data_IF_576806678958
#
_entry.id   IF_576806678958
#
_cell.length_a   1.000
_cell.length_b   1.000
_cell.length_c   1.000
_cell.angle_alpha   90.00
_cell.angle_beta   90.00
_cell.angle_gamma   90.00
#
_symmetry.space_group_name_H-M   'P 1'
#
loop_
_entity.id
_entity.type
_entity.pdbx_description
1 polymer ?
#
# COMPACT_ATOMS: atom_id res chain seq x y z
N UNK A 1 25.11 -39.42 37.77
CA UNK A 1 24.09 -38.31 37.19
C UNK A 1 24.54 -37.69 36.03
N UNK A 2 23.53 -37.54 35.16
CA UNK A 2 23.64 -36.80 34.16
C UNK A 2 24.10 -36.00 34.32
N UNK A 3 24.75 -35.01 32.85
CA UNK A 3 24.68 -34.79 31.70
C UNK A 3 24.30 -33.98 31.43
N UNK A 4 25.06 -32.85 31.03
CA UNK A 4 24.41 -31.00 30.14
C UNK A 4 23.96 -31.54 29.11
N UNK A 5 23.47 -30.47 28.67
CA UNK A 5 22.60 -30.59 27.27
C UNK A 5 22.14 -29.35 27.53
N UNK A 6 22.20 -27.93 27.47
CA UNK A 6 21.74 -26.88 27.38
C UNK A 6 21.38 -26.85 25.61
N UNK A 7 20.42 -27.17 25.28
CA UNK A 7 19.81 -26.89 23.77
C UNK A 7 19.65 -25.29 23.52
N UNK A 8 20.45 -24.78 22.42
CA UNK A 8 20.05 -23.15 22.09
C UNK A 8 19.86 -23.18 20.99
N UNK A 9 18.32 -23.74 20.92
CA UNK A 9 17.39 -23.21 19.37
C UNK A 9 17.84 -21.87 18.83
N UNK A 10 17.49 -21.72 17.31
CA UNK A 10 18.51 -21.55 16.58
C UNK A 10 17.39 -20.17 16.24
N UNK A 11 18.28 -19.12 16.86
CA UNK A 11 17.50 -17.80 15.70
C UNK A 11 18.40 -17.85 14.80
N UNK A 12 17.17 -18.68 13.71
CA UNK A 12 17.85 -17.65 12.12
C UNK A 12 17.93 -16.42 11.92
N UNK A 13 18.80 -15.61 12.08
CA UNK A 13 18.89 -14.22 11.63
C UNK A 13 19.57 -14.44 10.51
N UNK A 14 18.88 -14.16 8.86
CA UNK A 14 19.22 -14.14 8.03
C UNK A 14 20.30 -12.52 7.79
N UNK A 15 21.32 -12.50 7.69
CA UNK A 15 22.09 -11.82 6.56
C UNK A 15 22.96 -10.90 7.38
N UNK A 16 24.24 -11.19 7.10
CA UNK A 16 25.57 -10.14 7.61
C UNK A 16 25.96 -9.57 6.76
N UNK A 17 26.51 -8.03 6.51
CA UNK A 17 27.22 -7.70 5.44
C UNK A 17 27.72 -6.45 5.16
N UNK A 18 28.33 -5.84 5.62
CA UNK A 18 28.92 -4.43 4.83
C UNK A 18 28.48 -3.37 5.29
N UNK A 19 29.42 -1.97 5.53
CA UNK A 19 29.24 -0.71 6.30
C UNK A 19 28.21 -0.09 4.76
N UNK A 20 27.91 1.16 5.06
CA UNK A 20 26.98 1.91 4.91
C UNK A 20 26.63 2.92 5.63
N UNK A 21 27.59 3.97 5.42
CA UNK A 21 27.63 5.19 6.54
C UNK A 21 26.04 6.03 5.90
N UNK A 22 25.71 6.46 7.10
CA UNK A 22 24.21 6.82 7.36
C UNK A 22 22.81 6.54 6.91
N UNK A 23 23.03 5.13 7.00
CA UNK A 23 21.28 4.56 6.88
C UNK A 23 20.88 5.11 8.34
N UNK A 24 19.78 6.30 8.43
CA UNK A 24 18.85 6.35 9.57
C UNK A 24 18.52 5.31 10.45
N UNK A 25 19.09 4.58 11.73
CA UNK A 25 18.65 3.73 12.62
C UNK A 25 16.98 3.81 12.73
N UNK A 26 16.66 2.88 11.88
CA UNK A 26 15.12 2.89 11.90
C UNK A 26 14.91 1.99 13.17
N UNK A 27 14.10 2.88 13.91
CA UNK A 27 13.36 2.52 15.67
C UNK A 27 12.90 0.61 15.32
N UNK A 28 13.16 -0.28 15.89
CA UNK A 28 12.42 -1.10 15.24
C UNK A 28 10.88 -1.04 15.84
N UNK A 29 10.59 -0.24 16.68
CA UNK A 29 9.28 0.02 16.90
C UNK A 29 8.55 1.19 16.00
N UNK A 30 9.07 1.54 14.87
CA UNK A 30 8.74 2.53 13.77
C UNK A 30 7.67 1.93 12.98
N UNK A 31 6.76 0.63 13.39
CA UNK A 31 5.59 0.30 12.89
C UNK A 31 4.27 0.93 12.76
N UNK A 32 3.52 0.95 12.30
CA UNK A 32 2.21 1.14 12.09
C UNK A 32 1.51 0.25 13.33
N UNK A 33 0.71 0.87 14.41
CA UNK A 33 0.24 0.04 15.38
C UNK A 33 -1.09 -0.95 14.48
N UNK A 34 -1.69 -1.03 13.48
CA UNK A 34 -2.10 -2.04 12.99
C UNK A 34 -2.20 -1.30 11.19
N UNK A 35 -3.53 -1.97 10.64
CA UNK A 35 -3.33 -2.10 8.96
C UNK A 35 -4.45 -0.56 8.70
N UNK A 36 -4.86 -0.70 9.81
CA UNK A 36 -6.09 0.71 9.88
C UNK A 36 -5.36 1.56 9.91
N UNK A 37 -4.45 1.96 10.77
CA UNK A 37 -3.34 3.14 11.06
C UNK A 37 -2.75 3.50 9.69
N UNK A 38 -2.11 1.96 8.71
CA UNK A 38 -1.26 2.22 7.45
C UNK A 38 -2.16 2.48 6.61
N UNK A 39 -3.53 2.38 5.83
CA UNK A 39 -4.43 2.56 5.29
C UNK A 39 -4.58 4.24 5.35
N UNK A 40 -5.11 4.62 6.73
CA UNK A 40 -5.26 5.96 6.85
C UNK A 40 -4.05 6.43 6.43
N UNK A 41 -2.73 6.15 6.64
CA UNK A 41 -1.56 6.82 6.46
C UNK A 41 -1.25 6.80 4.95
N UNK A 42 -1.16 5.77 4.50
CA UNK A 42 -1.36 5.91 2.72
C UNK A 42 -2.51 6.87 2.39
N UNK A 43 -3.74 6.66 2.57
CA UNK A 43 -4.56 7.55 1.80
C UNK A 43 -3.96 9.17 1.87
N UNK A 44 -3.74 9.67 3.27
CA UNK A 44 -3.35 10.96 4.07
C UNK A 44 -2.44 11.13 2.88
N UNK A 45 -1.37 10.13 2.42
CA UNK A 45 0.38 10.43 1.79
C UNK A 45 -0.35 10.59 0.38
N UNK A 46 -1.13 9.88 -0.41
CA UNK A 46 -1.25 10.16 -2.05
C UNK A 46 -2.22 11.56 -1.91
N UNK A 47 -3.12 11.90 -0.96
CA UNK A 47 -3.94 13.11 -0.81
C UNK A 47 -2.99 14.23 -0.91
N UNK A 48 -2.02 14.49 0.05
CA UNK A 48 -1.26 15.51 0.69
C UNK A 48 0.35 15.33 0.30
N UNK A 49 0.66 14.35 -0.50
CA UNK A 49 2.31 14.76 -0.74
C UNK A 49 2.45 15.39 -1.78
N UNK A 50 3.45 16.61 -2.09
CA UNK A 50 3.76 16.97 -3.06
C UNK A 50 5.30 17.36 -3.28
N UNK A 51 5.15 17.03 -4.77
CA UNK A 51 6.76 17.54 -4.83
C UNK A 51 6.71 18.99 -5.67
N UNK A 52 7.28 20.13 -4.96
CA UNK A 52 6.89 21.49 -5.08
C UNK A 52 5.76 22.10 -4.47
N UNK A 53 4.83 22.50 -6.09
CA UNK A 53 3.42 22.73 -6.36
C UNK A 53 2.50 21.69 -6.69
N UNK A 54 3.08 20.23 -7.43
CA UNK A 54 2.37 19.51 -7.81
C UNK A 54 1.92 18.41 -6.87
N UNK A 55 0.73 17.69 -6.73
CA UNK A 55 0.51 16.54 -6.14
C UNK A 55 0.61 15.44 -7.31
N UNK A 56 2.03 14.47 -6.77
CA UNK A 56 2.03 14.02 -8.08
C UNK A 56 1.32 12.62 -7.79
N UNK A 57 1.68 11.92 -6.70
CA UNK A 57 0.73 10.67 -6.61
C UNK A 57 -0.93 11.05 -6.59
N UNK A 58 -1.32 12.15 -6.62
CA UNK A 58 -2.71 12.08 -6.79
C UNK A 58 -2.88 12.52 -8.13
N UNK A 59 -2.36 13.31 -9.16
CA UNK A 59 -2.50 13.48 -9.98
C UNK A 59 -2.13 12.74 -10.84
N UNK A 60 -1.00 11.19 -11.01
CA UNK A 60 -1.09 9.98 -11.05
C UNK A 60 -2.37 9.01 -11.19
N UNK A 61 -2.84 8.91 -10.08
CA UNK A 61 -3.73 7.87 -9.18
C UNK A 61 -5.24 8.34 -10.33
N UNK A 62 -5.28 9.81 -10.69
CA UNK A 62 -6.40 10.03 -11.59
C UNK A 62 -6.31 9.84 -13.29
N UNK A 63 -4.62 10.04 -13.64
CA UNK A 63 -4.58 10.24 -15.15
C UNK A 63 -4.33 8.44 -15.06
N UNK A 64 -3.88 7.68 -14.64
CA UNK A 64 -3.85 6.19 -14.76
C UNK A 64 -5.70 5.53 -14.79
N UNK A 65 -6.69 5.90 -13.65
CA UNK A 65 -7.68 5.56 -14.23
C UNK A 65 -8.46 5.93 -15.51
N UNK A 66 -8.15 7.49 -15.62
CA UNK A 66 -8.90 7.61 -16.51
C UNK A 66 -8.51 6.76 -18.02
N UNK A 67 -7.04 6.17 -17.79
CA UNK A 67 -6.66 5.91 -18.98
C UNK A 67 -7.11 3.83 -18.91
N UNK A 68 -7.73 3.35 -17.57
CA UNK A 68 -8.10 2.08 -17.34
C UNK A 68 -6.45 1.12 -16.90
N UNK A 69 -5.97 2.14 -16.35
CA UNK A 69 -4.78 1.50 -15.51
C UNK A 69 -4.98 1.56 -14.36
N UNK A 70 -5.56 0.25 -13.75
CA UNK A 70 -5.42 0.54 -12.21
C UNK A 70 -4.60 0.25 -11.18
N UNK A 71 -3.11 0.81 -11.27
CA UNK A 71 -2.25 0.81 -10.63
C UNK A 71 -1.24 1.89 -10.60
N UNK A 72 -0.53 2.17 -9.78
CA UNK A 72 0.05 3.50 -9.28
C UNK A 72 1.89 3.16 -8.91
N UNK A 73 2.78 3.90 -9.33
CA UNK A 73 4.12 3.59 -8.91
C UNK A 73 4.63 4.63 -8.07
N UNK A 74 4.64 4.28 -6.83
CA UNK A 74 5.39 5.47 -5.49
C UNK A 74 7.03 5.54 -5.38
N UNK A 75 7.31 5.57 -5.27
CA UNK A 75 8.75 6.18 -4.71
C UNK A 75 8.60 5.90 -2.74
N UNK A 76 9.28 5.01 -2.65
CA UNK A 76 9.74 4.34 -0.86
C UNK A 76 10.52 5.60 0.05
N UNK A 77 11.29 6.28 -0.89
CA UNK A 77 12.08 7.40 -0.05
C UNK A 77 11.45 8.74 0.14
N UNK A 78 10.11 9.02 -1.22
CA UNK A 78 8.66 9.78 -0.86
C UNK A 78 7.92 9.27 0.42
N UNK A 79 8.05 8.23 0.79
CA UNK A 79 6.81 7.72 1.67
C UNK A 79 7.72 7.48 2.74
N UNK A 80 9.16 7.48 3.00
CA UNK A 80 9.97 7.82 3.88
C UNK A 80 9.88 9.07 4.79
N UNK A 81 9.81 9.68 3.62
CA UNK A 81 10.10 11.38 3.96
C UNK A 81 8.47 12.37 4.56
N UNK A 82 7.63 11.55 4.10
CA UNK A 82 6.28 11.79 4.46
C UNK A 82 6.07 11.07 5.96
N UNK A 83 5.80 9.67 5.90
CA UNK A 83 5.60 8.90 7.03
C UNK A 83 6.46 7.98 6.99
N UNK A 84 7.91 7.88 8.07
CA UNK A 84 8.65 6.62 8.07
C UNK A 84 8.04 5.55 8.31
N UNK A 85 7.31 5.75 9.21
CA UNK A 85 6.49 4.52 9.48
C UNK A 85 6.08 3.43 8.74
N UNK A 86 5.44 4.16 7.50
CA UNK A 86 4.71 2.97 6.47
C UNK A 86 5.81 3.09 5.63
N UNK A 87 6.54 3.64 5.09
CA UNK A 87 7.94 2.95 4.04
C UNK A 87 8.51 2.21 4.72
N UNK A 88 9.03 1.92 6.23
CA UNK A 88 9.36 1.14 7.09
C UNK A 88 9.06 0.14 7.23
N UNK A 89 7.42 -0.25 7.22
CA UNK A 89 6.62 -1.18 6.88
C UNK A 89 6.23 -2.11 6.14
N UNK A 90 6.20 -1.14 4.90
CA UNK A 90 6.63 -1.77 3.39
C UNK A 90 7.79 -2.71 2.96
N UNK A 91 8.42 -1.93 3.65
CA UNK A 91 10.16 -2.88 3.67
C UNK A 91 10.24 -3.89 4.40
N UNK A 92 9.92 -4.00 5.59
CA UNK A 92 10.01 -5.08 6.64
C UNK A 92 8.44 -6.09 6.63
N UNK A 93 7.42 -5.35 6.39
CA UNK A 93 5.94 -6.63 6.09
C UNK A 93 5.31 -6.05 4.79
N UNK A 94 5.67 -6.02 3.63
CA UNK A 94 5.15 -6.00 2.37
C UNK A 94 3.63 -6.81 2.66
N UNK A 95 3.85 -7.88 2.68
CA UNK A 95 2.56 -8.79 2.84
C UNK A 95 1.70 -8.83 3.66
N UNK A 96 1.96 -7.82 4.27
CA UNK A 96 0.81 -7.31 5.73
C UNK A 96 0.51 -5.93 5.20
N UNK A 97 0.96 -5.26 4.56
CA UNK A 97 0.38 -3.68 4.52
C UNK A 97 -0.06 -3.64 3.10
N UNK A 98 0.50 -4.34 2.07
CA UNK A 98 0.41 -4.20 0.93
C UNK A 98 -1.24 -4.20 0.62
N UNK A 99 -1.96 -4.88 1.16
CA UNK A 99 -3.39 -4.67 1.31
C UNK A 99 -4.53 -3.46 1.38
N UNK A 100 -3.36 -3.01 2.96
CA UNK A 100 -4.05 -1.88 3.21
C UNK A 100 -3.66 -0.46 2.40
N UNK A 101 -2.66 -0.64 1.51
CA UNK A 101 -1.71 -0.05 0.64
C UNK A 101 -3.37 0.18 -0.34
N UNK A 102 -3.34 -1.01 -1.37
CA UNK A 102 -4.34 -1.07 -1.93
C UNK A 102 -5.50 -0.38 -1.76
N UNK A 103 -6.43 -0.71 -0.42
CA UNK A 103 -7.79 -0.28 -0.33
C UNK A 103 -7.76 0.95 0.27
N UNK A 104 -5.69 1.61 0.57
CA UNK A 104 -6.13 3.13 0.11
C UNK A 104 -6.09 3.66 -0.63
N UNK A 105 -5.40 3.54 -2.16
CA UNK A 105 -5.73 3.52 -3.28
C UNK A 105 -7.18 4.05 -3.75
N UNK A 106 -7.52 2.83 -3.47
CA UNK A 106 -9.59 2.39 -4.02
C UNK A 106 -10.02 3.85 -3.64
N UNK A 107 -9.99 3.66 -2.11
CA UNK A 107 -10.92 4.73 -1.22
C UNK A 107 -10.57 6.27 -1.69
N UNK A 108 -9.13 6.66 -1.93
CA UNK A 108 -8.87 8.19 -2.60
C UNK A 108 -9.33 8.48 -4.02
N UNK A 109 -9.07 7.03 -4.81
CA UNK A 109 -10.04 7.15 -6.15
C UNK A 109 -11.30 7.78 -5.86
N UNK A 110 -12.48 6.86 -5.41
CA UNK A 110 -13.59 7.06 -4.81
C UNK A 110 -13.87 8.31 -4.26
N UNK A 111 -13.42 8.76 -3.53
CA UNK A 111 -13.12 10.10 -2.98
C UNK A 111 -13.10 11.73 -3.55
N UNK A 112 -11.75 11.12 -4.84
CA UNK A 112 -11.71 12.11 -5.76
C UNK A 112 -12.35 12.16 -6.93
N UNK A 113 -12.82 11.00 -7.60
CA UNK A 113 -14.03 11.17 -8.65
C UNK A 113 -15.33 11.10 -8.01
N UNK A 114 -15.70 11.21 -7.05
CA UNK A 114 -17.13 11.16 -6.65
C UNK A 114 -17.91 9.78 -7.70
N UNK A 115 -16.95 8.97 -7.44
CA UNK A 115 -17.43 7.32 -8.10
C UNK A 115 -18.42 6.73 -7.25
N UNK A 116 -19.59 6.29 -7.33
CA UNK A 116 -20.06 5.73 -6.30
C UNK A 116 -18.76 4.52 -5.99
N UNK A 117 -19.25 3.71 -4.24
CA UNK A 117 -18.31 2.60 -3.75
C UNK A 117 -18.85 1.48 -4.64
N UNK A 118 -17.24 1.09 -5.55
CA UNK A 118 -17.69 -0.43 -5.96
C UNK A 118 -18.14 -1.44 -5.36
N UNK A 119 -19.58 -1.51 -5.50
CA UNK A 119 -20.60 -2.67 -4.69
C UNK A 119 -19.68 -4.21 -4.73
N UNK A 120 -18.92 -4.00 -3.91
CA UNK A 120 -18.96 -5.64 -3.63
C UNK A 120 -19.99 -6.43 -4.16
N UNK A 121 -20.25 -7.26 -5.29
CA UNK A 121 -21.35 -8.30 -5.34
C UNK A 121 -22.09 -7.78 -6.72
N UNK A 122 -21.57 -6.85 -7.45
CA UNK A 122 -22.33 -7.28 -8.61
C UNK A 122 -21.86 -8.55 -9.37
N UNK A 123 -23.10 -9.26 -9.43
CA UNK A 123 -23.27 -10.69 -10.05
C UNK A 123 -22.83 -10.81 -11.43
N UNK A 124 -21.80 -11.29 -11.70
CA UNK A 124 -21.46 -11.52 -13.48
C UNK A 124 -22.63 -12.01 -14.19
N UNK A 125 -23.79 -11.18 -14.46
CA UNK A 125 -24.68 -11.89 -15.35
C UNK A 125 -23.82 -12.06 -16.75
N UNK A 126 -23.56 -13.31 -16.82
CA UNK A 126 -22.69 -13.65 -17.66
C UNK A 126 -24.23 -13.76 -19.28
N UNK A 127 -24.44 -12.92 -20.22
CA UNK A 127 -25.12 -12.90 -21.22
C UNK A 127 -24.24 -14.38 -21.99
N UNK A 128 -25.29 -15.17 -22.79
CA UNK A 128 -25.00 -16.03 -24.08
C UNK A 128 -24.31 -15.85 -24.68
N UNK A 129 -23.51 -14.57 -25.18
CA UNK A 129 -23.02 -13.99 -26.44
C UNK A 129 -21.56 -13.53 -26.19
N UNK A 130 -20.92 -14.05 -25.42
CA UNK A 130 -19.43 -13.83 -24.90
C UNK A 130 -18.52 -12.81 -25.21
N UNK A 131 -19.22 -11.71 -25.48
CA UNK A 131 -18.98 -10.61 -25.20
C UNK A 131 -18.16 -10.39 -23.53
N UNK A 132 -17.18 -10.56 -23.01
CA UNK A 132 -17.02 -9.92 -22.24
C UNK A 132 -16.32 -8.20 -22.14
N UNK A 133 -17.18 -7.65 -21.44
CA UNK A 133 -17.30 -5.71 -21.82
C UNK A 133 -17.78 -5.35 -20.00
N UNK A 134 -16.83 -5.49 -19.38
CA UNK A 134 -17.21 -5.39 -18.25
C UNK A 134 -17.13 -3.45 -18.01
N UNK A 135 -18.25 -2.68 -17.73
CA UNK A 135 -18.52 -1.72 -17.70
C UNK A 135 -18.75 -2.00 -16.18
N UNK A 136 -18.63 -1.21 -15.07
CA UNK A 136 -19.97 -0.91 -14.13
C UNK A 136 -21.01 0.14 -14.55
N UNK A 137 -22.21 0.06 -14.57
CA UNK A 137 -23.35 0.99 -14.89
C UNK A 137 -23.46 1.72 -13.83
N UNK A 138 -23.10 3.09 -14.03
CA UNK A 138 -23.43 4.49 -12.42
C UNK A 138 -25.01 5.06 -12.98
N UNK A 139 -25.74 4.74 -11.99
CA UNK A 139 -26.87 5.57 -12.39
C UNK A 139 -26.67 6.86 -11.61
N UNK A 140 -26.74 7.89 -12.19
CA UNK A 140 -27.18 9.22 -11.78
C UNK A 140 -28.18 9.80 -11.23
N UNK A 141 -28.72 10.28 -9.97
CA UNK A 141 -30.07 10.39 -9.52
C UNK A 141 -30.22 11.88 -10.02
#
# INVERSE_FOLDING_TARGET
MAGAGAGMDGAFYYGGGGGFDDEPAYDQNLLPANEGQARAGFKKFVKEFRQGQKFVYRDQLIDNWSRGVYSMTLSVHHLDQFAPALGHALRTQPQRFMSSYEQAMQDVFVELSGAPEPVDGGQAQVDDQGFRRGMPTFQLK
#
